data_IF_913472941407
#
_entry.id   IF_913472941407
#
_cell.length_a   1.000
_cell.length_b   1.000
_cell.length_c   1.000
_cell.angle_alpha   90.00
_cell.angle_beta   90.00
_cell.angle_gamma   90.00
#
_symmetry.space_group_name_H-M   'P 1'
#
loop_
_entity.id
_entity.type
_entity.pdbx_description
1 polymer ?
#
# COMPACT_ATOMS: atom_id res chain seq x y z
N UNK A 1 -29.82 -8.15 -1.69
CA UNK A 1 -28.89 -6.81 -1.73
C UNK A 1 -28.00 -7.31 -1.07
N UNK A 2 -26.33 -7.55 -2.28
CA UNK A 2 -24.49 -7.44 -2.04
C UNK A 2 -23.94 -6.80 -0.64
N UNK A 3 -23.66 -7.55 0.33
CA UNK A 3 -23.60 -6.84 1.83
C UNK A 3 -21.64 -6.55 1.23
N UNK A 4 -21.29 -6.77 -0.07
CA UNK A 4 -19.91 -6.65 0.11
C UNK A 4 -19.62 -5.71 -1.00
N UNK A 5 -20.70 -4.76 -1.40
CA UNK A 5 -20.74 -3.70 -2.62
C UNK A 5 -20.29 -2.16 -1.79
N UNK A 6 -19.26 -1.75 -1.56
CA UNK A 6 -19.43 -0.65 -0.94
C UNK A 6 -20.30 0.40 -1.56
N UNK A 7 -21.02 1.19 -1.24
CA UNK A 7 -22.15 1.96 -1.75
C UNK A 7 -21.97 3.36 -1.93
N UNK A 8 -20.54 3.92 -0.89
CA UNK A 8 -19.75 4.88 -1.38
C UNK A 8 -18.63 5.28 -1.60
N UNK A 9 -17.99 5.51 -2.81
CA UNK A 9 -16.56 5.67 -3.48
C UNK A 9 -16.52 6.93 -3.09
N UNK A 10 -16.48 7.81 -1.99
CA UNK A 10 -15.75 9.16 -1.87
C UNK A 10 -14.39 8.94 -0.72
N UNK A 11 -13.23 8.54 -1.95
CA UNK A 11 -12.19 8.98 -1.22
C UNK A 11 -11.56 10.05 -2.03
N UNK A 12 -12.16 11.19 -1.98
CA UNK A 12 -11.68 12.60 -2.19
C UNK A 12 -11.42 12.94 -0.80
N UNK A 13 -10.24 13.99 -0.47
CA UNK A 13 -9.83 14.78 0.27
C UNK A 13 -10.77 15.45 0.60
N UNK A 14 -11.42 15.63 1.63
CA UNK A 14 -12.29 16.10 2.71
C UNK A 14 -11.47 16.04 3.61
N UNK A 15 -10.63 17.12 4.74
CA UNK A 15 -9.83 17.98 5.21
C UNK A 15 -10.77 16.82 6.92
N UNK A 16 -10.65 15.57 7.03
CA UNK A 16 -11.18 15.17 8.37
C UNK A 16 -10.04 14.69 9.10
N UNK A 17 -9.16 15.13 9.14
CA UNK A 17 -8.31 14.96 10.16
C UNK A 17 -9.09 15.56 11.31
N UNK A 18 -9.33 14.30 12.67
CA UNK A 18 -10.04 14.37 13.43
C UNK A 18 -9.25 15.69 14.75
N UNK A 19 -10.05 16.14 15.27
CA UNK A 19 -10.00 17.81 15.80
C UNK A 19 -8.75 17.68 16.72
N UNK A 20 -7.56 17.70 16.51
CA UNK A 20 -6.35 18.30 17.13
C UNK A 20 -6.90 19.20 17.72
N UNK A 21 -7.29 19.51 19.07
CA UNK A 21 -7.53 20.59 19.45
C UNK A 21 -6.88 21.93 19.22
N UNK A 22 -6.87 23.32 18.75
CA UNK A 22 -6.42 24.58 18.50
C UNK A 22 -5.19 24.82 19.31
N UNK A 23 -4.01 25.12 18.39
CA UNK A 23 -3.30 26.15 18.79
C UNK A 23 -2.65 26.76 17.38
N UNK A 24 -3.16 28.14 17.54
CA UNK A 24 -2.98 28.71 16.13
C UNK A 24 -1.62 28.39 15.55
N UNK A 25 -1.62 28.35 14.26
CA UNK A 25 -0.69 28.70 13.32
C UNK A 25 -0.94 28.46 12.21
N UNK A 26 -0.42 29.37 10.52
CA UNK A 26 -1.17 29.29 9.72
C UNK A 26 -1.35 27.51 8.86
N UNK A 27 -1.87 28.06 7.90
CA UNK A 27 -2.19 26.08 7.24
C UNK A 27 -0.95 25.92 6.39
N UNK A 28 0.02 25.01 7.28
CA UNK A 28 1.39 24.00 6.86
C UNK A 28 0.81 22.84 6.12
N UNK A 29 1.41 22.90 4.73
CA UNK A 29 1.28 22.20 3.81
C UNK A 29 0.84 20.62 4.59
N UNK A 30 -0.20 20.34 4.15
CA UNK A 30 -0.95 18.50 4.85
C UNK A 30 0.12 17.60 5.25
N UNK A 31 0.24 17.59 6.48
CA UNK A 31 1.63 16.38 6.58
C UNK A 31 1.40 15.34 5.36
N UNK A 32 2.46 14.76 4.77
CA UNK A 32 2.80 14.14 3.92
C UNK A 32 3.19 12.12 4.51
N UNK A 33 2.64 12.25 5.93
CA UNK A 33 2.51 11.26 6.55
C UNK A 33 1.40 10.25 5.93
N UNK A 34 1.93 8.89 5.75
CA UNK A 34 0.55 7.67 5.07
C UNK A 34 -0.39 8.00 6.60
N UNK A 35 -1.69 7.88 6.62
CA UNK A 35 -2.37 7.47 7.48
C UNK A 35 -2.38 6.43 7.93
N UNK A 36 -2.55 5.20 8.99
CA UNK A 36 -2.65 4.20 9.54
C UNK A 36 -4.24 3.84 9.05
N UNK A 37 -4.61 2.94 8.07
CA UNK A 37 -5.93 2.90 7.65
C UNK A 37 -6.60 1.46 8.62
N UNK A 38 -5.78 0.57 9.07
CA UNK A 38 -5.92 -0.66 9.21
C UNK A 38 -5.15 -1.22 10.08
N UNK A 39 -5.05 -1.83 11.63
CA UNK A 39 -3.88 -2.47 12.43
C UNK A 39 -5.05 -3.76 12.75
N UNK A 40 -4.29 -4.96 12.66
CA UNK A 40 -4.85 -5.79 12.66
C UNK A 40 -3.50 -7.14 13.25
N UNK A 41 -3.97 -7.96 13.70
CA UNK A 41 -2.24 -9.03 14.25
C UNK A 41 -1.73 -9.83 13.24
N UNK A 42 -2.44 -9.83 11.97
CA UNK A 42 -1.58 -9.93 10.58
C UNK A 42 -1.55 -9.35 9.12
N UNK A 43 -2.13 -8.10 9.63
CA UNK A 43 -2.29 -6.97 8.68
C UNK A 43 -1.79 -5.65 8.99
N UNK A 44 -1.36 -4.85 8.55
CA UNK A 44 -0.97 -2.98 8.79
C UNK A 44 -0.95 -2.53 7.39
N UNK A 45 -2.14 -1.51 7.13
CA UNK A 45 -2.44 -1.26 6.07
C UNK A 45 -2.20 0.58 6.18
N UNK A 46 -1.38 1.04 5.76
CA UNK A 46 -1.01 2.52 5.62
C UNK A 46 -1.50 3.29 4.04
N UNK A 47 -2.09 4.39 4.27
CA UNK A 47 -2.88 4.89 3.28
C UNK A 47 -2.22 6.51 2.87
N UNK A 48 -1.67 6.81 1.76
CA UNK A 48 -1.68 8.41 1.92
C UNK A 48 -2.11 8.60 0.52
N UNK A 49 -3.14 9.91 0.29
CA UNK A 49 -3.40 10.18 -0.96
C UNK A 49 -2.39 11.38 -1.62
N UNK A 50 -1.97 11.34 -2.92
CA UNK A 50 -1.17 11.79 -3.09
C UNK A 50 -2.15 13.02 -3.43
N UNK A 51 -1.70 14.45 -3.08
CA UNK A 51 -1.73 15.75 -3.28
C UNK A 51 -0.96 16.84 -3.93
N UNK A 52 0.30 16.62 -4.62
CA UNK A 52 1.28 16.93 -4.97
C UNK A 52 1.61 17.02 -6.45
N UNK A 53 1.05 15.56 -6.68
CA UNK A 53 1.28 15.47 -8.44
C UNK A 53 0.37 15.12 -9.04
N UNK A 54 -0.73 14.81 -8.37
CA UNK A 54 -2.14 15.14 -8.89
C UNK A 54 -2.32 14.31 -10.33
N UNK A 55 -1.71 13.20 -9.85
CA UNK A 55 -1.53 12.72 -11.68
C UNK A 55 -2.50 11.26 -11.44
N UNK A 56 -3.11 10.84 -12.19
CA UNK A 56 -3.96 9.35 -12.02
C UNK A 56 -2.90 8.01 -12.18
N UNK A 57 -1.94 8.08 -11.00
CA UNK A 57 -1.20 7.28 -10.97
C UNK A 57 -1.08 6.68 -9.34
N UNK A 58 -0.86 5.64 -9.04
CA UNK A 58 -1.16 4.92 -7.58
C UNK A 58 0.39 4.37 -7.10
N UNK A 59 0.61 4.00 -6.07
CA UNK A 59 1.61 3.28 -6.01
C UNK A 59 0.92 1.88 -4.52
N UNK A 60 1.55 0.63 -4.58
CA UNK A 60 0.90 -0.02 -4.16
C UNK A 60 2.73 -0.71 -3.21
N UNK A 61 2.61 -0.83 -1.78
CA UNK A 61 3.85 -1.60 -1.67
C UNK A 61 3.53 -2.54 -0.34
N UNK A 62 3.54 -3.74 -0.42
CA UNK A 62 3.49 -4.84 0.54
C UNK A 62 4.71 -5.61 0.76
N UNK A 63 4.76 -5.60 2.47
CA UNK A 63 6.23 -6.75 3.06
C UNK A 63 5.28 -7.45 3.98
N UNK A 64 5.03 -8.40 3.05
CA UNK A 64 5.40 -9.95 3.62
C UNK A 64 6.32 -10.70 5.10
N UNK A 65 6.24 -10.44 5.95
CA UNK A 65 6.73 -11.27 6.78
C UNK A 65 6.72 -12.58 7.29
N UNK A 66 7.54 -13.40 7.39
CA UNK A 66 7.69 -14.64 7.59
C UNK A 66 9.07 -14.68 8.51
N UNK A 67 8.57 -15.43 9.90
CA UNK A 67 10.52 -15.69 10.48
C UNK A 67 10.57 -17.29 10.25
N UNK A 68 10.44 -17.82 9.31
CA UNK A 68 10.53 -18.72 8.63
C UNK A 68 11.54 -18.51 7.36
N UNK A 69 11.40 -17.32 6.81
CA UNK A 69 12.05 -17.05 5.63
C UNK A 69 13.71 -17.33 5.64
N UNK A 70 14.06 -16.71 7.15
CA UNK A 70 15.20 -16.59 7.46
C UNK A 70 15.72 -17.46 8.34
N UNK A 71 15.27 -18.59 9.08
CA UNK A 71 15.36 -19.46 9.94
C UNK A 71 16.73 -20.13 10.56
N UNK A 72 16.96 -20.25 8.89
CA UNK A 72 18.06 -21.12 8.32
C UNK A 72 19.06 -20.64 7.41
N UNK A 73 20.29 -20.74 6.76
CA UNK A 73 20.55 -20.45 5.50
C UNK A 73 20.31 -21.06 4.31
N UNK A 74 20.08 -22.20 4.48
CA UNK A 74 18.89 -23.11 3.85
C UNK A 74 17.86 -22.61 3.05
N UNK A 75 16.98 -22.15 4.16
CA UNK A 75 15.70 -21.90 4.03
C UNK A 75 15.84 -20.25 3.42
N UNK A 76 16.63 -19.28 3.39
CA UNK A 76 17.26 -18.23 3.39
C UNK A 76 17.54 -18.18 2.04
N UNK A 77 17.80 -19.18 1.77
CA UNK A 77 18.66 -19.75 -0.45
C UNK A 77 17.39 -19.95 -0.66
N UNK A 78 16.49 -20.84 -0.36
CA UNK A 78 15.18 -21.60 -1.29
C UNK A 78 13.58 -20.62 -0.84
N UNK A 79 14.22 -19.23 -0.02
CA UNK A 79 13.77 -18.20 -0.67
C UNK A 79 13.59 -17.23 -1.68
N UNK A 80 15.28 -16.88 -1.65
CA UNK A 80 15.33 -15.96 -2.62
C UNK A 80 15.14 -16.86 -4.26
N UNK A 81 15.70 -18.02 -4.25
CA UNK A 81 15.13 -18.99 -5.88
C UNK A 81 13.62 -19.07 -5.59
N UNK A 82 12.72 -19.15 -4.56
CA UNK A 82 11.32 -18.89 -4.93
C UNK A 82 11.05 -17.63 -5.42
N UNK A 83 11.33 -16.93 -4.92
CA UNK A 83 11.64 -15.32 -5.46
C UNK A 83 11.66 -15.01 -7.09
N UNK A 84 12.71 -15.78 -7.56
CA UNK A 84 12.81 -15.61 -8.91
C UNK A 84 12.44 -16.37 -9.77
N UNK A 85 12.10 -17.82 -9.14
CA UNK A 85 10.88 -18.35 -9.86
C UNK A 85 9.55 -17.84 -9.97
N UNK A 86 9.24 -17.34 -9.25
CA UNK A 86 7.76 -16.28 -9.03
C UNK A 86 7.66 -15.13 -10.31
N UNK A 87 8.67 -14.31 -10.22
CA UNK A 87 8.95 -13.63 -10.70
C UNK A 87 8.99 -14.19 -12.34
N UNK A 88 9.72 -15.12 -12.66
CA UNK A 88 9.91 -15.95 -13.93
C UNK A 88 8.15 -16.01 -14.75
N UNK A 89 8.06 -16.81 -13.16
CA UNK A 89 6.55 -17.57 -14.17
C UNK A 89 5.36 -16.25 -14.01
N UNK A 90 5.47 -15.10 -13.17
CA UNK A 90 4.25 -14.04 -14.01
C UNK A 90 4.91 -13.00 -14.91
N UNK A 91 5.96 -13.11 -15.32
CA UNK A 91 6.79 -12.39 -16.50
C UNK A 91 6.12 -12.10 -17.71
N UNK A 92 5.50 -13.57 -18.06
CA UNK A 92 4.26 -13.17 -19.39
C UNK A 92 3.43 -12.79 -18.80
N UNK A 93 2.25 -12.98 -17.55
CA UNK A 93 1.16 -12.29 -17.25
C UNK A 93 1.27 -11.15 -17.30
N UNK A 94 2.47 -10.54 -16.54
CA UNK A 94 2.83 -9.06 -16.22
C UNK A 94 3.13 -8.08 -17.48
N UNK A 95 3.92 -8.88 -18.39
CA UNK A 95 3.86 -7.71 -19.93
C UNK A 95 3.08 -7.24 -20.59
N UNK A 96 1.51 -7.67 -20.41
CA UNK A 96 1.09 -6.60 -21.29
C UNK A 96 0.57 -5.54 -20.20
N UNK A 97 0.28 -5.72 -18.77
CA UNK A 97 0.53 -4.94 -17.61
C UNK A 97 1.96 -3.61 -17.83
N UNK A 98 2.66 -4.11 -17.96
CA UNK A 98 3.57 -3.36 -17.74
C UNK A 98 3.55 -2.49 -19.11
N UNK A 99 3.26 -2.73 -20.44
CA UNK A 99 2.71 -2.09 -22.16
C UNK A 99 1.90 -0.88 -21.91
N UNK A 100 0.99 -1.37 -20.88
CA UNK A 100 -0.22 -0.29 -20.50
C UNK A 100 0.21 0.62 -19.64
N UNK A 101 1.57 0.46 -19.02
CA UNK A 101 2.02 1.61 -18.22
C UNK A 101 1.86 1.24 -16.61
N UNK A 102 1.36 0.06 -16.07
CA UNK A 102 1.48 -0.40 -14.94
C UNK A 102 3.05 -0.61 -13.83
#
# INVERSE_FOLDING_TARGET
SNRFLPTRLRLKCDAAVSPRRASGDAPDASSTRPALLKRGESLRLHYAQDCTFRRPRAYAFFALYSPQLYATADAALQAELYQALLGDSLQESTYDAGLAGF
#
